data_IF_712000285484
#
_entry.id   IF_712000285484
#
_cell.length_a   1.000
_cell.length_b   1.000
_cell.length_c   1.000
_cell.angle_alpha   90.00
_cell.angle_beta   90.00
_cell.angle_gamma   90.00
#
_symmetry.space_group_name_H-M   'P 1'
#
loop_
_entity.id
_entity.type
_entity.pdbx_description
1 polymer ?
#
# COMPACT_ATOMS: atom_id res chain seq x y z
N UNK A 1 -33.41 -13.55 -56.44
CA UNK A 1 -33.12 -14.24 -56.11
C UNK A 1 -33.30 -16.00 -55.97
N UNK A 2 -32.56 -16.58 -55.67
CA UNK A 2 -32.66 -18.03 -56.06
C UNK A 2 -33.50 -19.15 -54.98
N UNK A 3 -33.50 -19.94 -55.32
CA UNK A 3 -34.44 -20.41 -54.04
C UNK A 3 -33.77 -22.52 -53.44
N UNK A 4 -34.89 -22.86 -53.36
CA UNK A 4 -35.16 -24.47 -53.18
C UNK A 4 -34.03 -25.36 -52.06
N UNK A 5 -34.87 -26.03 -51.53
CA UNK A 5 -34.98 -27.99 -51.18
C UNK A 5 -33.58 -28.22 -50.72
N UNK A 6 -34.12 -28.77 -49.10
CA UNK A 6 -34.08 -30.35 -49.42
C UNK A 6 -33.95 -30.62 -47.93
N UNK A 7 -34.36 -31.40 -47.12
CA UNK A 7 -34.39 -33.02 -46.63
C UNK A 7 -33.05 -33.55 -45.91
N UNK A 8 -33.03 -33.80 -44.64
CA UNK A 8 -33.15 -35.11 -44.16
C UNK A 8 -31.83 -35.51 -43.28
N UNK A 9 -31.34 -35.50 -42.09
CA UNK A 9 -31.45 -36.75 -41.32
C UNK A 9 -29.92 -37.46 -41.45
N UNK A 10 -29.23 -37.42 -40.37
CA UNK A 10 -29.02 -38.93 -39.50
C UNK A 10 -27.79 -39.31 -39.80
N UNK A 11 -27.19 -39.91 -38.53
CA UNK A 11 -26.66 -40.81 -38.37
C UNK A 11 -24.77 -40.75 -38.24
N UNK A 12 -24.08 -41.48 -37.13
CA UNK A 12 -23.48 -42.49 -37.18
C UNK A 12 -21.23 -42.32 -37.36
N UNK A 13 -21.35 -42.32 -36.01
CA UNK A 13 -20.29 -43.46 -36.08
C UNK A 13 -18.83 -44.13 -37.00
N UNK A 14 -17.36 -43.44 -36.57
CA UNK A 14 -16.36 -44.51 -36.92
C UNK A 14 -16.02 -44.47 -38.24
N UNK A 15 -14.93 -44.89 -39.16
CA UNK A 15 -13.42 -45.22 -39.41
C UNK A 15 -12.09 -44.67 -38.94
N UNK A 16 -11.25 -44.73 -38.39
CA UNK A 16 -10.22 -45.73 -38.80
C UNK A 16 -9.52 -45.63 -40.25
N UNK A 17 -8.17 -45.33 -40.26
CA UNK A 17 -7.55 -46.73 -40.36
C UNK A 17 -5.96 -45.56 -41.21
N UNK A 18 -4.46 -45.66 -40.34
CA UNK A 18 -3.42 -47.03 -40.53
C UNK A 18 -2.04 -45.96 -40.49
N UNK A 19 -1.10 -46.62 -40.20
CA UNK A 19 -0.40 -48.22 -40.08
C UNK A 19 0.74 -48.13 -39.19
N UNK A 20 1.10 -49.05 -38.35
CA UNK A 20 1.92 -50.05 -38.21
C UNK A 20 3.57 -49.70 -38.55
N UNK A 21 4.54 -50.18 -37.82
CA UNK A 21 5.17 -51.26 -36.76
C UNK A 21 5.92 -50.92 -36.19
N UNK A 22 5.85 -51.83 -35.42
CA UNK A 22 7.11 -52.80 -34.37
C UNK A 22 8.73 -52.23 -34.05
N UNK A 23 8.55 -52.65 -32.68
CA UNK A 23 9.33 -53.67 -32.68
C UNK A 23 9.00 -53.98 -31.09
N UNK A 24 9.02 -55.19 -30.52
CA UNK A 24 9.26 -55.88 -29.19
C UNK A 24 10.53 -56.06 -28.89
N UNK A 25 10.38 -55.73 -26.96
CA UNK A 25 11.94 -56.93 -26.72
C UNK A 25 11.30 -56.53 -25.70
N UNK A 26 10.75 -57.75 -24.53
CA UNK A 26 10.40 -57.58 -23.21
C UNK A 26 12.07 -57.87 -22.43
N UNK A 27 12.04 -57.47 -21.59
CA UNK A 27 13.09 -58.10 -20.31
C UNK A 27 12.42 -57.97 -18.97
N UNK A 28 11.58 -58.27 -18.23
CA UNK A 28 10.95 -58.05 -16.87
C UNK A 28 12.57 -57.81 -15.59
N UNK A 29 12.52 -56.78 -15.32
CA UNK A 29 13.30 -57.36 -13.40
C UNK A 29 13.22 -56.23 -12.54
N UNK A 30 12.41 -56.67 -11.49
CA UNK A 30 12.18 -55.86 -10.37
C UNK A 30 12.93 -54.49 -10.19
N UNK A 31 12.65 -53.34 -9.66
CA UNK A 31 13.49 -52.85 -8.40
C UNK A 31 12.51 -51.37 -8.33
N UNK A 32 13.11 -51.50 -6.98
CA UNK A 32 11.45 -50.06 -5.86
C UNK A 32 12.72 -48.81 -6.05
N UNK A 33 12.02 -48.11 -7.30
CA UNK A 33 11.82 -46.95 -7.26
C UNK A 33 11.45 -45.73 -7.01
N UNK A 34 11.15 -44.82 -5.97
CA UNK A 34 10.44 -44.50 -5.51
C UNK A 34 10.75 -42.71 -6.39
N UNK A 35 9.37 -42.53 -6.69
CA UNK A 35 9.57 -41.28 -7.29
C UNK A 35 10.07 -39.88 -6.31
N UNK A 36 11.25 -40.21 -6.06
CA UNK A 36 11.96 -38.33 -5.30
C UNK A 36 11.16 -37.09 -6.13
N UNK A 37 9.90 -37.14 -5.54
CA UNK A 37 9.57 -35.63 -5.45
C UNK A 37 10.89 -34.89 -5.49
N UNK A 38 11.51 -34.01 -6.26
CA UNK A 38 12.28 -33.11 -6.54
C UNK A 38 11.69 -31.87 -5.84
N UNK A 39 12.08 -32.06 -4.49
CA UNK A 39 11.87 -30.92 -3.43
C UNK A 39 12.50 -29.77 -4.07
N UNK A 40 11.65 -28.73 -4.96
CA UNK A 40 12.28 -27.61 -5.74
C UNK A 40 12.56 -26.54 -4.16
N UNK A 41 13.72 -26.88 -3.56
CA UNK A 41 14.18 -25.85 -2.56
C UNK A 41 14.29 -24.54 -3.03
N UNK A 42 13.09 -24.19 -2.95
CA UNK A 42 13.25 -22.40 -3.49
C UNK A 42 14.01 -21.88 -2.31
N UNK A 43 14.86 -21.53 -2.10
CA UNK A 43 15.91 -20.65 -1.66
C UNK A 43 15.16 -19.10 -1.37
N UNK A 44 13.69 -18.85 -1.54
CA UNK A 44 12.69 -17.97 -1.44
C UNK A 44 12.91 -17.09 -0.23
N UNK A 45 12.90 -15.80 -0.63
CA UNK A 45 12.59 -15.15 0.65
C UNK A 45 12.09 -15.38 1.51
N UNK A 46 11.81 -15.29 2.83
CA UNK A 46 10.46 -15.49 3.79
C UNK A 46 9.55 -14.81 3.56
N UNK A 47 8.35 -15.21 3.32
CA UNK A 47 6.83 -14.47 3.23
C UNK A 47 7.17 -13.35 4.41
N UNK A 48 6.74 -12.43 4.34
CA UNK A 48 6.51 -11.41 5.16
C UNK A 48 5.33 -11.57 6.08
N UNK A 49 5.55 -11.18 7.23
CA UNK A 49 4.32 -11.62 8.79
C UNK A 49 4.58 -10.50 9.44
N UNK A 50 3.56 -10.05 9.83
CA UNK A 50 3.54 -8.96 11.18
C UNK A 50 3.97 -9.22 12.02
N UNK A 51 4.04 -10.45 12.62
CA UNK A 51 4.64 -11.45 13.88
C UNK A 51 6.00 -11.45 14.02
N UNK A 52 6.66 -11.13 12.57
CA UNK A 52 8.03 -10.73 12.32
C UNK A 52 8.50 -9.77 12.19
N UNK A 53 7.64 -9.14 12.02
CA UNK A 53 7.92 -7.11 11.80
C UNK A 53 8.95 -7.00 13.15
N UNK A 54 10.29 -6.64 13.22
CA UNK A 54 11.06 -5.78 14.30
C UNK A 54 10.61 -4.34 14.00
N UNK A 55 9.84 -3.87 13.53
CA UNK A 55 9.37 -2.14 13.92
C UNK A 55 8.55 -2.56 14.61
N UNK A 56 7.60 -3.47 14.60
CA UNK A 56 6.39 -3.52 16.06
C UNK A 56 6.63 -4.05 17.18
N UNK A 57 6.13 -3.69 18.45
CA UNK A 57 6.13 -4.36 19.41
C UNK A 57 5.58 -5.30 19.68
N UNK A 58 5.67 -5.99 20.64
CA UNK A 58 5.48 -7.72 20.96
C UNK A 58 3.47 -7.80 20.92
N UNK A 59 2.88 -6.54 21.59
CA UNK A 59 2.02 -6.55 21.39
C UNK A 59 1.22 -6.16 19.72
N UNK A 60 2.17 -5.20 19.31
CA UNK A 60 1.52 -5.15 17.82
C UNK A 60 1.79 -6.24 16.94
N UNK A 61 3.08 -6.88 17.06
CA UNK A 61 2.94 -8.15 16.38
C UNK A 61 2.02 -8.96 16.10
N UNK A 62 1.16 -9.06 18.20
CA UNK A 62 0.23 -10.09 18.03
C UNK A 62 -0.85 -9.68 17.06
N UNK A 63 -1.30 -8.56 17.32
CA UNK A 63 -2.30 -7.66 16.91
C UNK A 63 -2.35 -7.48 15.49
N UNK A 64 -1.28 -7.92 14.60
CA UNK A 64 -0.94 -7.89 13.54
C UNK A 64 -0.82 -5.82 12.88
N UNK A 65 -0.76 -5.29 13.57
CA UNK A 65 -0.25 -4.08 13.69
C UNK A 65 -0.61 -3.06 14.83
N UNK A 66 -0.72 -1.20 14.13
CA UNK A 66 -0.86 -0.53 15.47
C UNK A 66 -1.97 -0.57 16.30
N UNK A 67 -2.83 -0.37 15.84
CA UNK A 67 -4.29 -0.53 16.48
C UNK A 67 -5.14 -1.45 16.05
N UNK A 68 -6.20 -1.69 16.96
CA UNK A 68 -7.47 -2.95 16.20
C UNK A 68 -8.84 -1.97 16.71
N UNK A 69 -8.59 -1.31 15.28
CA UNK A 69 -9.98 -1.56 15.13
C UNK A 69 -10.90 -2.16 14.97
N UNK A 70 -11.55 -2.05 16.50
CA UNK A 70 -13.13 -2.58 16.74
C UNK A 70 -13.99 -1.50 16.58
N UNK A 71 -15.17 -1.62 14.95
CA UNK A 71 -15.78 -1.06 15.75
C UNK A 71 -16.75 -1.33 17.17
N UNK A 72 -16.47 -0.64 17.53
CA UNK A 72 -17.55 -0.44 19.28
C UNK A 72 -18.81 -0.19 18.84
N UNK A 73 -19.44 -1.15 19.52
CA UNK A 73 -21.10 -1.08 19.62
C UNK A 73 -21.31 0.35 20.72
N UNK A 74 -22.20 0.84 19.45
CA UNK A 74 -22.55 2.29 19.82
C UNK A 74 -22.97 2.69 21.77
N UNK A 75 -22.82 1.72 21.92
CA UNK A 75 -22.51 2.59 23.79
C UNK A 75 -21.72 1.74 24.51
N UNK A 76 -20.72 2.96 25.12
CA UNK A 76 -19.80 2.74 26.40
C UNK A 76 -18.51 2.55 25.79
N UNK A 77 -17.89 3.29 25.48
CA UNK A 77 -16.55 4.35 25.84
C UNK A 77 -16.09 5.29 24.50
N UNK A 78 -15.92 6.35 24.74
CA UNK A 78 -15.38 7.27 23.87
C UNK A 78 -13.79 7.35 23.69
N UNK A 79 -13.50 6.89 22.70
CA UNK A 79 -11.96 6.60 22.97
C UNK A 79 -11.48 7.95 23.00
N UNK A 80 -10.14 8.21 23.87
CA UNK A 80 -9.98 9.75 23.85
C UNK A 80 -9.66 9.97 22.54
N UNK A 81 -9.04 11.39 22.11
CA UNK A 81 -8.99 12.11 20.76
C UNK A 81 -7.68 11.42 20.37
N UNK A 82 -6.70 10.69 20.88
CA UNK A 82 -5.38 10.35 21.01
C UNK A 82 -5.27 8.64 20.73
N UNK A 83 -6.04 7.82 19.95
CA UNK A 83 -6.25 6.61 19.94
C UNK A 83 -5.44 6.09 18.24
N UNK A 84 -5.73 6.86 17.83
CA UNK A 84 -4.40 7.12 16.62
C UNK A 84 -3.07 7.75 16.95
N UNK A 85 -3.08 8.68 18.27
CA UNK A 85 -1.90 9.05 18.00
C UNK A 85 -1.45 8.20 19.08
N UNK A 86 -1.45 7.22 19.25
CA UNK A 86 -0.24 6.62 20.10
C UNK A 86 1.07 7.01 19.75
N UNK A 87 2.06 6.78 20.65
CA UNK A 87 3.41 7.15 20.64
C UNK A 87 3.99 5.69 19.39
N UNK A 88 4.53 6.43 18.52
CA UNK A 88 5.32 5.22 17.60
C UNK A 88 6.08 4.56 18.96
N UNK A 89 6.83 3.08 18.55
CA UNK A 89 7.75 2.37 19.49
C UNK A 89 8.95 3.34 19.54
N UNK A 90 9.70 3.63 20.27
CA UNK A 90 10.88 4.49 21.05
C UNK A 90 11.89 3.84 19.73
N UNK A 91 12.19 4.16 18.93
CA UNK A 91 13.05 3.89 17.61
C UNK A 91 14.39 3.38 18.39
N UNK A 92 15.38 2.57 18.46
CA UNK A 92 17.09 2.21 18.33
C UNK A 92 17.75 3.64 19.22
N UNK A 93 17.74 4.63 18.93
CA UNK A 93 18.05 5.46 19.58
C UNK A 93 17.31 6.39 20.51
N UNK A 94 16.12 6.22 21.05
CA UNK A 94 15.34 6.57 21.86
C UNK A 94 14.73 7.89 21.54
N UNK A 95 14.40 8.57 20.36
CA UNK A 95 13.48 9.21 19.43
C UNK A 95 11.81 8.32 19.53
N UNK A 96 11.38 9.42 20.39
CA UNK A 96 9.63 9.57 20.32
C UNK A 96 9.06 10.23 19.08
N UNK A 97 8.56 9.09 18.38
CA UNK A 97 8.59 10.04 17.20
C UNK A 97 7.04 9.55 16.28
N UNK A 98 6.07 10.27 17.11
CA UNK A 98 4.51 9.84 15.84
C UNK A 98 4.07 9.00 14.75
N UNK A 99 3.12 9.30 14.43
CA UNK A 99 2.31 8.59 12.99
C UNK A 99 2.76 9.53 12.23
N UNK A 100 3.33 8.98 11.20
CA UNK A 100 3.44 9.60 9.64
C UNK A 100 1.86 9.12 9.18
N UNK A 101 1.02 10.22 9.14
CA UNK A 101 0.08 9.64 8.89
C UNK A 101 -0.09 10.10 7.24
N UNK A 102 0.22 8.55 6.51
CA UNK A 102 0.94 8.64 5.07
C UNK A 102 -0.05 8.35 4.05
N UNK A 103 -1.36 7.67 4.73
CA UNK A 103 -2.93 7.22 4.48
C UNK A 103 -3.73 7.83 5.13
N UNK A 104 -4.11 7.64 6.05
CA UNK A 104 -5.26 8.52 7.21
C UNK A 104 -4.79 8.84 7.85
N UNK A 105 -5.23 10.34 8.38
CA UNK A 105 -5.28 10.87 9.14
C UNK A 105 -5.51 11.06 10.60
N UNK A 106 -5.35 11.38 11.73
CA UNK A 106 -5.44 10.80 13.16
C UNK A 106 -6.97 11.38 13.29
N UNK A 107 -7.84 12.67 12.92
CA UNK A 107 -8.96 12.92 12.84
C UNK A 107 -9.62 12.16 12.02
N UNK A 108 -9.18 11.94 10.55
CA UNK A 108 -10.31 11.12 9.79
C UNK A 108 -10.54 10.48 10.72
N UNK A 109 -9.49 8.97 11.12
CA UNK A 109 -10.25 7.97 12.12
C UNK A 109 -11.23 8.29 13.43
N UNK A 110 -10.88 9.63 13.84
CA UNK A 110 -11.51 10.12 15.14
C UNK A 110 -13.52 10.01 14.18
N UNK A 111 -13.11 11.15 13.28
CA UNK A 111 -14.68 11.31 12.77
C UNK A 111 -15.25 10.39 11.89
N UNK A 112 -14.24 9.10 11.86
CA UNK A 112 -14.98 7.74 11.17
C UNK A 112 -15.33 7.31 12.09
N UNK A 113 -15.14 7.08 13.40
CA UNK A 113 -15.26 6.79 14.86
C UNK A 113 -16.68 6.84 15.39
N UNK A 114 -16.82 8.23 15.19
CA UNK A 114 -18.20 9.31 15.05
C UNK A 114 -18.94 9.27 14.15
N UNK A 115 -19.01 9.07 13.23
CA UNK A 115 -19.85 8.50 12.20
C UNK A 115 -20.90 8.14 12.59
N UNK A 116 -22.38 8.51 11.81
CA UNK A 116 -23.67 8.54 11.71
C UNK A 116 -23.93 7.33 10.88
N UNK A 117 -24.63 6.32 11.20
CA UNK A 117 -25.08 5.02 10.42
C UNK A 117 -26.67 5.77 9.80
N UNK A 118 -27.20 6.10 8.35
CA UNK A 118 -27.80 6.53 7.69
C UNK A 118 -28.64 5.72 7.24
N UNK A 119 -28.45 4.10 7.08
CA UNK A 119 -29.54 3.24 6.77
C UNK A 119 -29.07 3.22 5.25
N UNK A 120 -29.24 1.61 4.98
CA UNK A 120 -28.97 1.18 3.53
C UNK A 120 -27.67 1.26 3.36
N UNK A 121 -27.14 0.74 4.38
CA UNK A 121 -25.36 0.42 4.31
C UNK A 121 -24.34 1.64 4.13
N UNK A 122 -25.21 2.77 4.37
CA UNK A 122 -24.52 4.24 3.85
C UNK A 122 -24.64 4.71 5.23
N UNK A 123 -22.73 5.14 5.76
CA UNK A 123 -22.59 5.93 6.81
C UNK A 123 -22.10 7.84 6.17
N UNK A 124 -22.15 8.34 7.16
CA UNK A 124 -21.82 10.08 6.98
C UNK A 124 -20.91 10.59 8.65
N UNK A 125 -19.76 11.12 7.96
CA UNK A 125 -19.30 11.78 8.49
C UNK A 125 -19.85 12.88 9.40
N UNK A 126 -19.59 13.23 10.51
CA UNK A 126 -20.05 14.40 11.31
C UNK A 126 -20.26 15.85 11.16
N UNK A 127 -20.98 16.79 10.86
CA UNK A 127 -21.08 18.18 10.72
C UNK A 127 -19.94 18.91 11.33
N UNK A 128 -19.62 18.47 12.06
CA UNK A 128 -18.30 18.85 12.83
C UNK A 128 -16.79 18.56 12.53
N UNK A 129 -17.29 18.10 11.67
CA UNK A 129 -15.57 17.06 11.23
C UNK A 129 -15.07 18.57 10.44
N UNK A 130 -13.83 18.48 9.88
CA UNK A 130 -12.96 19.34 8.80
C UNK A 130 -13.09 19.30 6.92
N UNK A 131 -12.94 20.08 7.05
CA UNK A 131 -13.17 19.94 5.33
C UNK A 131 -11.73 18.72 4.55
N UNK A 132 -12.17 18.13 3.76
CA UNK A 132 -13.43 17.79 3.08
C UNK A 132 -13.65 16.62 4.01
N UNK A 133 -13.98 16.19 4.79
CA UNK A 133 -14.62 15.06 5.36
C UNK A 133 -16.06 15.27 5.65
N UNK A 134 -16.31 17.01 6.25
CA UNK A 134 -17.46 17.23 6.60
C UNK A 134 -18.96 16.77 5.98
N UNK A 135 -19.38 16.21 6.76
CA UNK A 135 -21.14 15.85 6.32
C UNK A 135 -21.14 14.82 5.05
N UNK A 136 -19.66 14.10 4.72
CA UNK A 136 -19.59 13.20 3.31
C UNK A 136 -20.16 12.19 3.37
N UNK A 137 -20.86 11.41 2.96
CA UNK A 137 -21.50 10.12 2.78
C UNK A 137 -20.93 9.48 2.18
N UNK A 138 -20.86 7.66 2.71
CA UNK A 138 -20.35 7.49 2.13
C UNK A 138 -20.78 5.40 2.71
N UNK A 139 -20.09 4.48 1.83
CA UNK A 139 -20.34 3.43 2.08
C UNK A 139 -19.81 2.41 3.11
N UNK A 140 -20.51 2.06 4.46
CA UNK A 140 -20.38 1.47 5.80
C UNK A 140 -19.14 0.39 5.52
N UNK A 141 -19.72 -0.70 4.87
CA UNK A 141 -19.05 -2.21 4.08
C UNK A 141 -16.98 -1.35 4.04
N UNK A 142 -17.16 -0.35 3.55
CA UNK A 142 -15.72 0.39 3.00
C UNK A 142 -14.15 0.40 4.43
N UNK A 143 -15.11 0.61 5.40
CA UNK A 143 -14.63 1.31 6.56
C UNK A 143 -13.55 0.67 7.35
N UNK A 144 -14.04 -0.39 7.28
CA UNK A 144 -13.27 -1.49 8.16
C UNK A 144 -11.60 -1.83 6.88
N UNK A 145 -12.15 -2.99 6.03
CA UNK A 145 -10.99 -2.38 5.34
C UNK A 145 -10.09 -1.48 4.87
N UNK A 146 -10.75 -0.14 4.57
CA UNK A 146 -9.75 1.23 5.18
C UNK A 146 -9.11 1.93 6.33
N UNK A 147 -9.80 1.26 7.18
CA UNK A 147 -9.03 1.61 8.31
C UNK A 147 -7.97 0.89 8.91
N UNK A 148 -8.10 -0.83 8.49
CA UNK A 148 -7.39 -1.25 8.28
C UNK A 148 -6.31 -1.56 7.67
N UNK A 149 -5.76 -0.98 6.17
CA UNK A 149 -5.06 -0.31 5.72
C UNK A 149 -4.48 0.78 5.91
N UNK A 150 -5.09 1.63 6.32
CA UNK A 150 -4.69 2.65 6.90
C UNK A 150 -4.07 2.45 7.73
N UNK A 151 -3.85 1.64 8.92
CA UNK A 151 -3.15 1.40 10.01
C UNK A 151 -2.02 0.38 9.66
N UNK A 152 -1.68 -0.04 8.86
CA UNK A 152 -1.04 -0.92 8.37
C UNK A 152 0.13 0.27 7.39
N UNK A 153 -0.58 1.51 6.63
CA UNK A 153 0.24 2.59 6.45
C UNK A 153 0.89 3.62 7.36
N UNK A 154 1.10 2.95 8.66
CA UNK A 154 1.00 3.85 9.76
C UNK A 154 3.24 4.07 9.16
N UNK A 155 4.01 4.66 9.28
CA UNK A 155 5.61 5.30 9.29
C UNK A 155 5.78 6.38 10.37
N UNK A 156 7.18 6.00 11.05
CA UNK A 156 7.93 6.56 12.00
C UNK A 156 8.12 8.61 11.32
N UNK A 157 7.10 9.14 11.94
CA UNK A 157 7.51 10.52 12.07
C UNK A 157 8.75 10.69 11.65
N UNK A 158 9.88 10.00 12.27
CA UNK A 158 11.60 10.94 12.57
C UNK A 158 11.54 11.15 10.88
N UNK A 159 11.56 10.32 10.43
CA UNK A 159 11.61 9.91 8.85
C UNK A 159 11.25 10.24 8.01
N UNK A 160 9.93 11.28 7.76
CA UNK A 160 8.96 11.25 6.61
C UNK A 160 9.09 13.20 6.23
N UNK A 161 8.59 13.16 5.15
CA UNK A 161 8.32 14.80 5.05
C UNK A 161 7.22 14.42 4.14
N UNK A 162 6.02 15.80 4.71
CA UNK A 162 5.28 15.19 3.52
C UNK A 162 4.92 15.72 2.21
N UNK A 163 4.38 15.61 1.30
CA UNK A 163 4.73 15.89 -0.01
C UNK A 163 3.19 17.21 0.39
N UNK A 164 3.32 18.15 -0.59
CA UNK A 164 2.09 19.45 -0.59
C UNK A 164 1.50 19.38 -1.99
N UNK A 165 0.36 19.79 -1.97
CA UNK A 165 -0.19 20.03 -3.77
C UNK A 165 0.04 21.21 -4.02
N UNK A 166 -0.28 20.86 -5.56
CA UNK A 166 0.61 21.88 -6.24
C UNK A 166 -0.53 23.42 -6.58
N UNK A 167 -1.56 22.89 -5.94
CA UNK A 167 -2.96 23.92 -5.82
C UNK A 167 -2.48 25.01 -4.75
N UNK A 168 -1.65 24.15 -3.82
CA UNK A 168 -0.99 25.14 -2.32
C UNK A 168 0.01 25.34 -2.87
N UNK A 169 1.00 25.60 -3.51
CA UNK A 169 1.96 26.60 -4.01
C UNK A 169 3.13 24.87 -4.15
N UNK A 170 2.73 24.17 -4.09
CA UNK A 170 3.85 22.80 -4.13
C UNK A 170 4.40 22.84 -3.14
N UNK A 171 5.74 21.50 -2.85
CA UNK A 171 6.48 21.89 -2.11
C UNK A 171 7.10 20.64 -0.97
N UNK A 172 7.42 20.53 -0.31
CA UNK A 172 7.64 19.98 0.66
C UNK A 172 6.98 20.59 2.56
N UNK A 173 6.36 19.57 3.02
CA UNK A 173 6.22 20.15 4.72
C UNK A 173 6.45 19.12 5.88
N UNK A 174 7.34 19.56 6.94
CA UNK A 174 7.78 18.76 7.88
C UNK A 174 6.06 17.94 8.65
N UNK A 175 6.26 17.26 9.43
CA UNK A 175 4.87 17.04 10.51
C UNK A 175 5.22 16.88 11.45
N UNK A 176 4.39 17.06 12.36
CA UNK A 176 4.31 17.04 13.76
C UNK A 176 5.84 16.04 14.49
N UNK A 177 6.77 16.66 15.09
CA UNK A 177 7.88 15.46 15.41
C UNK A 177 8.93 15.40 14.78
N UNK A 178 8.94 15.51 13.71
CA UNK A 178 10.45 15.85 12.93
C UNK A 178 11.53 16.68 13.44
N UNK A 179 10.76 17.83 13.87
CA UNK A 179 12.05 18.93 14.31
C UNK A 179 12.10 19.99 12.39
N UNK A 180 11.41 19.70 11.66
CA UNK A 180 11.01 19.94 10.32
C UNK A 180 10.10 21.30 10.34
N UNK A 181 10.13 22.06 9.52
CA UNK A 181 9.10 23.75 9.55
C UNK A 181 8.17 23.03 9.11
N UNK A 182 6.35 22.54 9.96
CA UNK A 182 5.40 22.05 9.40
C UNK A 182 4.66 22.82 8.76
N UNK A 183 4.83 23.98 7.93
CA UNK A 183 4.27 25.14 7.30
C UNK A 183 3.95 23.70 5.94
N UNK A 184 2.34 23.84 5.79
CA UNK A 184 1.47 23.56 4.82
C UNK A 184 1.08 22.40 5.20
N UNK A 185 1.09 21.86 6.21
CA UNK A 185 1.24 20.13 6.87
C UNK A 185 -0.20 20.33 6.19
N UNK A 186 -1.55 20.92 6.74
CA UNK A 186 -2.79 20.88 6.73
C UNK A 186 -3.03 20.71 5.10
N UNK A 187 -2.60 21.40 4.20
CA UNK A 187 -2.91 21.10 2.91
C UNK A 187 -2.41 19.56 2.20
N UNK A 188 -1.39 19.07 2.76
CA UNK A 188 -0.66 17.82 2.74
C UNK A 188 -2.05 16.78 3.08
N UNK A 189 -2.59 17.24 4.61
CA UNK A 189 -3.64 16.13 5.01
C UNK A 189 -4.62 16.50 4.66
N UNK A 190 -4.71 17.35 3.91
CA UNK A 190 -6.58 17.55 3.47
C UNK A 190 -6.67 16.67 1.98
N UNK A 191 -5.69 16.85 1.23
CA UNK A 191 -5.39 15.62 -0.01
C UNK A 191 -5.20 13.88 0.23
N UNK A 192 -4.98 14.11 2.27
CA UNK A 192 -4.98 12.39 2.50
C UNK A 192 -6.68 12.38 2.61
N UNK A 193 -7.18 13.46 3.49
CA UNK A 193 -8.79 13.41 3.53
C UNK A 193 -9.53 13.04 2.56
N UNK A 194 -9.34 13.67 1.41
CA UNK A 194 -9.98 13.62 -0.06
C UNK A 194 -10.01 12.25 -0.35
N UNK A 195 -8.41 12.09 -0.66
CA UNK A 195 -8.55 10.32 -0.83
C UNK A 195 -9.10 9.51 -0.73
N UNK A 196 -9.23 9.93 0.86
CA UNK A 196 -9.83 8.67 2.00
C UNK A 196 -11.36 8.89 1.57
N UNK A 197 -12.05 9.99 1.69
CA UNK A 197 -13.39 10.12 0.84
C UNK A 197 -13.48 9.60 -0.39
N UNK A 198 -12.60 9.40 -0.78
CA UNK A 198 -13.30 9.37 -2.69
C UNK A 198 -12.82 7.49 -2.09
N UNK A 199 -12.00 6.83 -1.68
CA UNK A 199 -12.13 5.70 -1.45
C UNK A 199 -13.21 5.14 -0.43
N UNK A 200 -13.60 5.80 0.09
CA UNK A 200 -15.05 5.16 1.23
C UNK A 200 -16.14 4.87 0.49
N UNK A 201 -15.97 6.26 -0.84
CA UNK A 201 -17.50 5.92 -1.93
C UNK A 201 -16.84 5.36 -3.15
N UNK A 202 -16.39 4.40 -3.11
CA UNK A 202 -16.02 3.37 -3.95
C UNK A 202 -17.04 2.18 -3.92
N UNK A 203 -17.88 2.26 -4.71
CA UNK A 203 -18.79 1.06 -4.76
C UNK A 203 -17.77 -0.19 -4.93
N UNK A 204 -16.63 -0.28 -5.12
CA UNK A 204 -15.90 -1.45 -5.88
C UNK A 204 -14.60 -1.65 -5.01
N UNK A 205 -14.65 -1.11 -3.55
CA UNK A 205 -13.65 -1.23 -2.74
C UNK A 205 -13.44 -2.43 -1.69
N UNK A 206 -12.58 -3.40 -2.36
CA UNK A 206 -11.38 -4.39 -1.63
C UNK A 206 -10.61 -4.16 -0.78
N UNK A 207 -10.36 -5.03 0.00
CA UNK A 207 -9.45 -5.21 0.90
C UNK A 207 -7.93 -5.00 -0.23
N UNK A 208 -7.60 -5.36 -0.96
CA UNK A 208 -6.06 -5.63 -2.42
C UNK A 208 -6.48 -3.72 -2.54
N UNK A 209 -7.75 -3.30 -2.81
CA UNK A 209 -7.42 -2.20 -3.48
C UNK A 209 -7.36 -1.00 -1.95
N UNK A 210 -7.97 -1.21 -1.18
CA UNK A 210 -7.59 -0.75 -0.18
C UNK A 210 -6.23 -0.35 0.25
N UNK A 211 -5.65 -1.65 0.06
CA UNK A 211 -3.98 -2.05 0.52
C UNK A 211 -3.43 -1.47 0.00
N UNK A 212 -3.25 -1.89 -1.57
CA UNK A 212 -2.32 -1.46 -2.65
C UNK A 212 -2.80 0.53 -2.42
N UNK A 213 -4.07 0.96 -3.16
CA UNK A 213 -4.11 2.44 -2.42
C UNK A 213 -3.45 2.99 -1.72
N UNK A 214 -3.46 2.53 -0.35
CA UNK A 214 -2.69 3.41 1.04
C UNK A 214 -1.13 3.03 0.90
N UNK A 215 -0.73 1.69 0.30
CA UNK A 215 0.51 1.89 0.16
C UNK A 215 0.99 2.63 -0.63
N UNK A 216 0.36 3.30 -2.18
CA UNK A 216 1.04 3.67 -3.11
C UNK A 216 1.00 4.94 -2.26
N UNK A 217 -0.40 5.62 -1.60
CA UNK A 217 -0.27 6.77 -1.49
C UNK A 217 0.40 7.50 0.03
N UNK A 218 1.25 6.29 0.25
CA UNK A 218 2.03 6.67 1.76
C UNK A 218 3.70 6.90 0.78
N UNK A 219 4.13 6.47 -0.66
CA UNK A 219 4.86 6.52 -1.56
C UNK A 219 4.88 7.72 -1.97
N UNK A 220 3.07 8.29 -2.41
CA UNK A 220 3.21 9.86 -2.68
C UNK A 220 3.08 10.67 -1.75
N UNK A 221 2.52 10.56 -0.88
CA UNK A 221 2.51 11.72 0.13
C UNK A 221 3.68 11.92 0.97
N UNK A 222 4.79 10.87 0.61
CA UNK A 222 6.14 10.97 1.14
C UNK A 222 7.32 11.78 -0.03
N UNK A 223 7.74 13.45 0.59
CA UNK A 223 8.39 14.26 -0.79
C UNK A 223 9.70 12.92 -0.63
N UNK A 224 9.87 13.53 -2.24
CA UNK A 224 11.54 12.86 -3.07
C UNK A 224 11.97 13.53 -2.35
N UNK A 225 13.21 13.41 -2.26
CA UNK A 225 14.51 13.54 -1.74
C UNK A 225 14.99 14.84 -1.55
N UNK A 226 14.83 15.30 -3.52
CA UNK A 226 14.95 16.56 -3.48
C UNK A 226 14.42 17.78 -3.25
N UNK A 227 12.98 17.15 -3.25
CA UNK A 227 12.03 18.13 -2.32
C UNK A 227 11.71 17.93 -0.53
N UNK A 228 11.93 16.90 -0.23
CA UNK A 228 12.17 16.85 1.40
C UNK A 228 13.71 17.84 1.45
N UNK A 229 14.96 17.47 0.96
CA UNK A 229 16.04 18.58 1.26
C UNK A 229 15.57 20.01 1.12
N UNK A 230 14.91 20.44 0.45
CA UNK A 230 14.70 22.06 0.24
C UNK A 230 13.84 22.16 1.48
N UNK A 231 12.95 21.80 2.53
CA UNK A 231 12.37 21.66 4.03
C UNK A 231 12.99 22.75 4.50
N UNK A 232 12.45 23.06 4.91
CA UNK A 232 13.38 24.79 6.26
C UNK A 232 13.44 23.78 6.99
N UNK A 233 14.73 23.54 8.04
CA UNK A 233 15.18 22.59 8.57
C UNK A 233 15.04 21.12 8.65
N UNK A 234 15.59 20.42 6.89
CA UNK A 234 15.53 19.18 7.01
C UNK A 234 16.95 18.56 7.40
N UNK A 235 17.74 19.32 7.59
CA UNK A 235 18.87 19.11 8.37
C UNK A 235 18.80 18.38 9.74
N UNK A 236 17.51 18.72 10.59
CA UNK A 236 17.13 18.72 11.87
C UNK A 236 16.63 17.30 11.71
N UNK A 237 16.13 16.97 10.38
CA UNK A 237 15.18 15.47 11.19
C UNK A 237 16.02 14.82 12.00
N UNK A 238 15.42 14.26 12.85
CA UNK A 238 15.28 13.01 14.07
C UNK A 238 16.32 12.34 13.40
N UNK A 239 15.89 10.94 12.62
CA UNK A 239 16.79 10.23 12.07
C UNK A 239 17.79 10.84 11.37
N UNK A 240 18.77 10.93 11.91
CA UNK A 240 19.82 11.14 11.14
C UNK A 240 20.44 9.83 10.05
N UNK A 241 20.19 8.57 10.13
CA UNK A 241 20.52 7.69 9.33
C UNK A 241 19.61 7.31 8.12
N UNK A 242 18.74 7.81 7.99
CA UNK A 242 17.52 8.02 6.53
C UNK A 242 18.28 9.10 5.87
N UNK A 243 18.70 10.12 6.30
CA UNK A 243 18.88 10.82 5.33
C UNK A 243 20.22 10.50 3.89
N UNK A 244 20.89 9.43 4.02
CA UNK A 244 21.87 8.88 3.30
C UNK A 244 20.36 7.49 2.50
N UNK A 245 19.44 7.02 2.50
CA UNK A 245 18.96 5.79 2.70
C UNK A 245 17.59 6.45 1.99
N UNK A 246 17.21 7.65 1.83
CA UNK A 246 15.95 8.37 1.47
C UNK A 246 15.14 7.57 0.67
N UNK A 247 15.62 7.82 -0.90
CA UNK A 247 15.19 7.00 -1.79
C UNK A 247 15.18 5.77 -1.92
N UNK A 248 16.33 5.26 -1.68
CA UNK A 248 16.68 3.54 -1.38
C UNK A 248 15.43 2.87 -1.04
N UNK A 249 14.68 3.40 0.75
CA UNK A 249 13.95 3.12 1.26
C UNK A 249 12.43 3.50 0.05
N UNK A 250 12.18 5.17 -0.09
CA UNK A 250 11.15 4.91 -1.37
C UNK A 250 11.28 3.86 -2.37
N UNK A 251 12.08 3.71 -3.05
CA UNK A 251 12.26 2.82 -4.32
C UNK A 251 12.00 1.22 -3.94
N UNK A 252 12.72 1.11 -2.64
CA UNK A 252 12.12 -0.21 -1.98
C UNK A 252 10.53 -0.56 -1.49
N UNK A 253 9.98 0.73 -1.43
CA UNK A 253 8.66 1.04 -0.59
C UNK A 253 7.79 0.52 -2.26
N UNK A 254 7.97 1.38 -3.35
CA UNK A 254 7.61 1.52 -4.57
C UNK A 254 7.50 0.19 -4.83
N UNK A 255 8.76 -0.73 -4.89
CA UNK A 255 8.40 -1.70 -5.78
C UNK A 255 7.71 -3.25 -4.31
N UNK A 256 7.76 -2.86 -3.31
CA UNK A 256 6.80 -3.87 -2.86
C UNK A 256 5.62 -3.77 -3.08
N UNK A 257 5.28 -2.02 -3.05
CA UNK A 257 3.28 -1.99 -3.65
C UNK A 257 3.77 -2.37 -5.08
N UNK A 258 4.02 -2.24 -6.01
CA UNK A 258 3.95 -2.75 -7.26
C UNK A 258 3.87 -4.35 -7.20
N UNK A 259 4.47 -4.82 -6.78
CA UNK A 259 4.74 -6.20 -6.28
C UNK A 259 3.21 -6.85 -6.00
N UNK A 260 2.44 -6.19 -4.99
CA UNK A 260 1.00 -5.97 -4.47
C UNK A 260 0.36 -6.04 -5.84
N UNK A 261 0.14 -4.69 -6.24
CA UNK A 261 -0.76 -4.35 -7.04
C UNK A 261 -1.07 -5.49 -8.31
N UNK A 262 0.47 -6.27 -8.69
CA UNK A 262 0.47 -6.93 -9.68
C UNK A 262 -0.26 -8.45 -9.19
N UNK A 263 -0.62 -8.50 -8.38
CA UNK A 263 -1.57 -9.74 -8.01
C UNK A 263 -2.98 -9.46 -7.72
N UNK A 264 -3.27 -7.85 -7.72
CA UNK A 264 -5.05 -7.76 -7.96
C UNK A 264 -5.54 -8.15 -9.34
N UNK A 265 -6.38 -8.47 -9.46
CA UNK A 265 -7.32 -8.95 -10.78
C UNK A 265 -7.32 -7.12 -11.55
N UNK A 266 -7.30 -7.41 -12.83
CA UNK A 266 -7.25 -6.04 -13.83
C UNK A 266 -8.71 -4.79 -13.35
N UNK A 267 -9.56 -5.65 -12.72
CA UNK A 267 -10.60 -4.33 -12.05
C UNK A 267 -9.97 -3.97 -10.73
N UNK A 268 -9.50 -4.68 -10.29
CA UNK A 268 -9.10 -3.95 -8.70
C UNK A 268 -7.61 -3.19 -9.03
N UNK A 269 -6.69 -3.27 -9.99
CA UNK A 269 -5.97 -2.53 -10.58
C UNK A 269 -6.43 -1.47 -11.30
N UNK A 270 -7.64 -0.94 -12.15
CA UNK A 270 -8.35 0.50 -12.85
C UNK A 270 -8.84 0.90 -11.35
N UNK A 271 -8.98 0.17 -10.58
CA UNK A 271 -9.73 0.85 -9.34
C UNK A 271 -8.68 1.94 -8.67
N UNK A 272 -7.32 0.89 -8.17
CA UNK A 272 -6.36 1.65 -7.74
C UNK A 272 -5.47 2.58 -8.62
N UNK A 273 -5.81 2.25 -10.06
CA UNK A 273 -5.29 3.55 -10.75
C UNK A 273 -6.23 4.39 -10.51
N UNK A 274 -7.34 4.57 -10.71
CA UNK A 274 -8.44 5.61 -10.91
C UNK A 274 -8.03 6.47 -9.71
N UNK A 275 -7.83 5.94 -7.73
CA UNK A 275 -7.78 6.53 -7.07
C UNK A 275 -6.51 7.14 -7.28
N UNK A 276 -5.32 6.86 -7.74
CA UNK A 276 -4.13 7.20 -7.74
C UNK A 276 -3.76 8.35 -8.64
N UNK A 277 -4.44 7.90 -10.14
CA UNK A 277 -4.66 9.26 -10.88
C UNK A 277 -4.93 10.49 -10.23
N UNK A 278 -5.73 10.57 -9.39
CA UNK A 278 -6.50 11.48 -8.85
C UNK A 278 -5.15 12.43 -8.11
N UNK A 279 -4.82 11.69 -7.06
CA UNK A 279 -3.72 12.17 -6.21
C UNK A 279 -2.51 12.51 -7.06
N UNK A 280 -1.86 11.96 -7.51
CA UNK A 280 -0.96 12.66 -8.99
C UNK A 280 -1.31 13.63 -9.57
N UNK A 281 -2.68 13.65 -10.02
CA UNK A 281 -3.24 15.18 -10.90
C UNK A 281 -3.13 16.55 -9.42
N UNK A 282 -2.98 16.42 -8.30
CA UNK A 282 -2.98 17.14 -7.12
C UNK A 282 -1.66 17.49 -6.78
N UNK A 283 -0.63 16.20 -7.40
CA UNK A 283 0.74 16.84 -6.79
C UNK A 283 1.59 17.89 -8.17
N UNK A 284 2.84 18.24 -7.51
CA UNK A 284 3.92 19.59 -8.94
C UNK A 284 3.75 18.37 -9.79
N UNK A 285 3.89 19.03 -11.01
CA UNK A 285 3.92 17.92 -12.11
C UNK A 285 4.95 17.28 -12.91
N UNK A 286 6.20 17.43 -11.84
CA UNK A 286 7.42 17.06 -11.80
C UNK A 286 7.04 15.36 -10.69
N UNK A 287 5.31 15.10 -10.69
CA UNK A 287 5.72 13.98 -10.10
C UNK A 287 4.02 13.11 -11.11
N UNK A 288 4.57 12.02 -11.62
CA UNK A 288 3.83 11.47 -12.33
C UNK A 288 3.58 9.73 -11.60
N UNK A 289 2.75 9.01 -12.40
CA UNK A 289 2.68 7.81 -12.14
C UNK A 289 3.34 7.39 -13.33
N UNK A 290 4.26 6.34 -12.89
CA UNK A 290 4.79 5.65 -13.70
C UNK A 290 4.18 4.97 -15.14
N UNK A 291 4.80 4.29 -16.41
CA UNK A 291 3.32 3.55 -17.21
C UNK A 291 3.37 2.15 -16.75
N UNK A 292 2.04 1.93 -16.81
CA UNK A 292 1.53 0.80 -16.57
C UNK A 292 2.19 0.42 -14.86
N UNK A 293 2.28 1.50 -13.87
CA UNK A 293 2.09 1.24 -12.42
C UNK A 293 1.44 2.37 -11.80
N UNK A 294 1.30 1.97 -10.23
CA UNK A 294 0.53 2.80 -9.46
C UNK A 294 1.38 3.71 -8.77
N UNK A 295 2.77 3.86 -8.77
CA UNK A 295 3.83 4.32 -8.06
C UNK A 295 4.23 5.61 -9.20
N UNK A 296 4.92 6.20 -8.91
CA UNK A 296 6.32 7.15 -9.83
C UNK A 296 7.09 6.36 -10.24
N UNK A 297 7.75 7.08 -11.11
CA UNK A 297 9.28 6.21 -11.49
C UNK A 297 10.10 6.29 -10.65
N UNK A 298 11.29 5.79 -11.10
CA UNK A 298 12.11 5.76 -10.13
C UNK A 298 13.24 6.48 -10.09
N UNK A 299 13.48 7.29 -8.89
CA UNK A 299 14.49 8.49 -8.48
C UNK A 299 15.77 7.66 -8.64
N UNK A 300 17.02 8.80 -9.22
CA UNK A 300 18.01 9.07 -8.96
C UNK A 300 18.59 8.97 -7.52
N UNK A 301 19.36 7.88 -6.79
CA UNK A 301 19.52 7.98 -5.58
C UNK A 301 20.59 9.13 -5.41
N UNK A 302 21.62 8.68 -6.51
CA UNK A 302 22.94 9.68 -6.21
C UNK A 302 23.18 11.37 -6.42
N UNK A 303 21.95 12.13 -6.55
CA UNK A 303 22.37 13.32 -6.51
C UNK A 303 21.83 13.73 -5.21
N UNK A 304 23.10 14.50 -5.05
CA UNK A 304 22.80 14.90 -3.17
C UNK A 304 22.46 16.62 -3.65
N UNK A 305 21.77 16.80 -2.71
CA UNK A 305 20.99 18.01 -2.70
C UNK A 305 22.08 18.88 -1.58
N UNK A 306 22.05 19.93 -1.76
CA UNK A 306 22.94 20.90 -0.47
C UNK A 306 22.46 20.72 0.58
N UNK A 307 21.79 19.71 0.98
CA UNK A 307 20.93 19.47 2.86
C UNK A 307 20.43 18.34 2.34
N UNK A 308 20.60 17.51 4.28
CA UNK A 308 21.04 16.55 4.30
C UNK A 308 20.28 15.24 3.97
N UNK A 309 19.60 15.08 3.00
CA UNK A 309 18.61 13.96 2.04
C UNK A 309 19.23 14.17 1.02
N UNK A 310 19.32 12.61 0.84
CA UNK A 310 20.10 12.12 -0.66
C UNK A 310 18.72 11.88 -1.41
N UNK A 311 18.65 12.13 -2.78
CA UNK A 311 17.63 11.94 -3.89
C UNK A 311 17.41 12.88 -4.77
N UNK A 312 17.10 12.38 -5.93
CA UNK A 312 16.68 13.86 -7.18
C UNK A 312 15.88 13.13 -7.87
N UNK A 313 15.35 13.89 -9.38
CA UNK A 313 14.75 13.72 -10.21
C UNK A 313 14.89 12.23 -10.39
N UNK A 314 13.67 12.02 -11.68
CA UNK A 314 13.47 10.68 -12.09
C UNK A 314 14.79 10.23 -12.79
N UNK A 315 15.25 8.81 -13.21
CA UNK A 315 16.11 8.41 -13.68
C UNK A 315 15.20 8.55 -15.11
N UNK A 316 16.21 8.29 -16.28
CA UNK A 316 15.89 7.72 -17.96
C UNK A 316 14.51 6.87 -17.79
N UNK A 317 13.89 6.76 -18.54
CA UNK A 317 12.98 5.57 -18.77
C UNK A 317 13.44 4.48 -19.07
N UNK A 318 14.68 4.36 -19.43
CA UNK A 318 15.37 2.83 -20.02
C UNK A 318 16.21 2.44 -18.47
N UNK A 319 16.13 3.12 -17.60
CA UNK A 319 16.49 2.94 -16.11
C UNK A 319 15.51 2.93 -15.14
N UNK A 320 14.57 2.79 -15.64
CA UNK A 320 13.00 2.53 -14.47
C UNK A 320 12.90 1.55 -14.44
N UNK A 321 13.89 1.15 -13.89
CA UNK A 321 13.78 -0.39 -13.04
C UNK A 321 13.51 -0.19 -11.63
N UNK A 322 12.54 -1.23 -10.95
CA UNK A 322 12.40 -1.12 -9.63
C UNK A 322 12.97 -1.82 -9.04
N UNK A 323 13.73 -1.95 -8.27
CA UNK A 323 14.77 -2.55 -6.90
C UNK A 323 13.83 -4.38 -6.88
N UNK A 324 14.37 -5.48 -6.52
CA UNK A 324 13.45 -6.43 -5.73
C UNK A 324 13.24 -6.29 -4.78
N UNK A 325 12.30 -6.68 -4.16
CA UNK A 325 11.40 -6.29 -2.47
C UNK A 325 12.46 -7.56 -1.75
N UNK A 326 13.01 -6.81 -0.81
CA UNK A 326 13.64 -7.60 0.29
C UNK A 326 12.82 -8.63 0.76
N UNK A 327 12.23 -8.52 1.11
CA UNK A 327 10.62 -9.83 1.46
C UNK A 327 9.98 -10.25 0.58
N UNK A 328 9.02 -11.47 0.61
CA UNK A 328 8.13 -11.87 -0.32
C UNK A 328 7.25 -11.37 0.08
N UNK A 329 6.09 -11.21 -0.45
CA UNK A 329 4.72 -10.99 -0.56
C UNK A 329 4.20 -11.63 0.60
N UNK A 330 3.14 -11.30 1.40
CA UNK A 330 2.84 -11.69 2.97
C UNK A 330 1.24 -12.53 2.16
N UNK A 331 1.51 -13.97 2.55
CA UNK A 331 0.65 -15.01 2.09
C UNK A 331 -0.83 -14.65 2.92
N UNK A 332 -2.10 -14.54 2.26
CA UNK A 332 -3.03 -14.23 2.91
C UNK A 332 -3.26 -15.61 3.73
N UNK A 333 -3.08 -16.60 3.45
CA UNK A 333 -3.30 -18.08 4.14
C UNK A 333 -5.00 -17.85 4.93
N UNK A 334 -4.82 -18.02 6.36
CA UNK A 334 -6.12 -17.82 7.11
C UNK A 334 -6.11 -16.53 7.72
N UNK A 335 -5.54 -15.68 7.18
CA UNK A 335 -6.13 -14.13 7.43
C UNK A 335 -7.08 -13.88 7.20
N UNK A 336 -7.54 -13.38 8.10
CA UNK A 336 -8.96 -12.82 7.46
C UNK A 336 -9.21 -11.57 6.40
N UNK A 337 -9.75 -11.08 6.10
CA UNK A 337 -9.61 -9.63 5.04
C UNK A 337 -9.37 -8.84 5.26
N UNK A 338 -9.50 -8.68 6.57
CA UNK A 338 -8.85 -7.38 7.59
C UNK A 338 -8.03 -7.27 7.82
N UNK A 339 -7.01 -8.38 9.03
CA UNK A 339 -5.73 -8.53 8.96
C UNK A 339 -4.83 -8.78 7.80
N UNK A 340 -5.26 -9.30 6.31
CA UNK A 340 -4.63 -9.13 5.36
C UNK A 340 -4.39 -8.09 4.64
N UNK A 341 -5.67 -6.89 5.05
CA UNK A 341 -5.61 -5.85 4.48
C UNK A 341 -4.46 -5.24 4.72
N UNK A 342 -4.95 -5.07 5.96
CA UNK A 342 -3.22 -4.72 7.43
C UNK A 342 -1.76 -4.83 6.91
N UNK A 343 -1.44 -6.03 7.28
CA UNK A 343 -0.69 -7.10 6.98
C UNK A 343 -0.02 -6.25 5.25
N UNK A 344 -0.31 -6.53 4.00
CA UNK A 344 -0.33 -6.47 3.17
C UNK A 344 0.50 -4.87 3.09
N UNK A 345 -0.65 -3.53 3.85
CA UNK A 345 -0.10 -2.33 3.20
C UNK A 345 1.31 -2.13 4.70
N UNK A 346 1.10 -2.91 5.72
CA UNK A 346 2.76 -3.14 6.74
C UNK A 346 3.47 -3.53 5.96
N UNK A 347 3.83 -4.68 5.31
CA UNK A 347 4.35 -5.35 4.32
C UNK A 347 5.15 -3.97 3.05
N UNK A 348 4.03 -3.07 2.54
CA UNK A 348 4.84 -1.70 1.55
C UNK A 348 5.35 -0.82 2.65
N UNK A 349 4.63 -0.50 3.46
CA UNK A 349 5.31 1.02 4.13
C UNK A 349 6.55 0.41 4.87
N UNK A 350 6.78 -0.72 5.73
CA UNK A 350 7.59 -1.17 6.15
C UNK A 350 9.20 -0.59 6.07
N UNK A 351 10.03 -0.34 4.69
CA UNK A 351 10.79 0.67 4.09
C UNK A 351 11.36 1.92 5.15
N UNK A 352 9.91 2.94 5.34
CA UNK A 352 10.04 3.91 6.05
C UNK A 352 9.74 4.07 7.48
N UNK A 353 10.04 3.03 8.13
CA UNK A 353 10.09 2.41 9.28
C UNK A 353 11.72 2.29 10.23
N UNK A 354 11.39 2.65 11.77
CA UNK A 354 12.94 2.45 12.45
C UNK A 354 12.74 1.08 12.87
N UNK A 355 13.84 0.14 12.84
CA UNK A 355 13.40 -0.81 13.50
C UNK A 355 13.63 -0.52 15.18
N UNK A 356 13.27 -1.48 15.68
CA UNK A 356 13.52 -1.74 17.18
C UNK A 356 14.19 -2.63 17.56
N UNK A 357 15.36 -2.23 19.18
CA UNK A 357 16.59 -2.95 19.40
C UNK A 357 15.84 -4.33 19.78
#
# INVERSE_FOLDING_TARGET
MPPQNNQQKAKKKQAIQKNVASKHKLSKTSGAGGIKKQKTVHHGKPSYRALDDNTLTLVQQKRGGFFDFKPLPIKKKKITKGAFRFESNPTVHGYSSGYHESGITTDTTDHLWNRTQLGNGLSAFPSTAPNPLKGEKFYESNVDSILKAGDGARTDTAQTILSVPQVNGGGSAGHSGSNVKTTKQKQAHDLLRKTTVDMLRDNDMTPGVASVTFGALTVASMAPGNLASQAVDAKKIKASQIKDHWESQREEAKSRVEHMYQTLSPKEQARVNHHMSNVFKSLPSDRRLANGRCTSPVRDKKRVGTNALTGGGYVSSSNDVLPTPTHSLPIKGNMSNEEYARTATLYMTQPFRGRRK
#
